data_IF_257776611757
#
_entry.id   IF_257776611757
#
_cell.length_a   1.000
_cell.length_b   1.000
_cell.length_c   1.000
_cell.angle_alpha   90.00
_cell.angle_beta   90.00
_cell.angle_gamma   90.00
#
_symmetry.space_group_name_H-M   'P 1'
#
loop_
_entity.id
_entity.type
_entity.pdbx_description
1 polymer ?
#
# COMPACT_ATOMS: atom_id res chain seq x y z
N UNK A 1 26.09 -7.48 -8.76
CA UNK A 1 24.89 -7.00 -9.29
C UNK A 1 23.95 -6.33 -8.10
N UNK A 2 23.39 -5.38 -8.23
CA UNK A 2 22.55 -4.88 -7.41
C UNK A 2 21.42 -5.73 -7.46
N UNK A 3 20.59 -6.68 -6.48
CA UNK A 3 19.68 -7.77 -6.24
C UNK A 3 18.72 -6.86 -6.60
N UNK A 4 17.79 -6.92 -7.89
CA UNK A 4 16.56 -6.28 -7.78
C UNK A 4 15.56 -6.56 -6.47
N UNK A 5 15.12 -5.61 -5.86
CA UNK A 5 14.77 -5.54 -4.61
C UNK A 5 13.10 -6.17 -5.80
N UNK A 6 12.61 -7.07 -4.46
CA UNK A 6 11.22 -7.79 -4.87
C UNK A 6 10.20 -6.94 -4.94
N UNK A 7 9.49 -6.06 -6.13
CA UNK A 7 8.78 -5.01 -6.35
C UNK A 7 7.89 -5.02 -5.09
N UNK A 8 7.18 -6.27 -4.99
CA UNK A 8 6.31 -6.53 -4.16
C UNK A 8 6.71 -5.90 -2.84
N UNK A 9 8.10 -6.26 -2.24
CA UNK A 9 8.33 -5.92 -1.16
C UNK A 9 8.90 -4.49 -1.20
N UNK A 10 9.21 -3.74 -2.00
CA UNK A 10 9.17 -2.18 -2.42
C UNK A 10 7.59 -1.69 -2.24
N UNK A 11 7.03 -2.42 -2.67
CA UNK A 11 5.10 -1.61 -2.63
C UNK A 11 4.99 -1.76 -0.70
N UNK A 12 4.90 -3.14 0.00
CA UNK A 12 4.90 -3.26 1.12
C UNK A 12 5.22 -2.73 1.95
N UNK A 13 6.64 -2.28 1.67
CA UNK A 13 7.09 -0.94 2.45
C UNK A 13 7.09 0.25 2.33
N UNK A 14 6.43 0.78 1.01
CA UNK A 14 5.60 1.88 0.96
C UNK A 14 4.60 1.91 1.61
N UNK A 15 3.82 0.63 1.34
CA UNK A 15 2.22 1.03 2.38
C UNK A 15 2.77 1.04 3.98
N UNK A 16 3.49 0.78 4.40
CA UNK A 16 4.06 0.74 5.98
C UNK A 16 4.55 2.56 5.80
N UNK A 17 4.86 2.71 5.55
CA UNK A 17 5.84 4.33 5.41
C UNK A 17 4.47 5.53 5.23
N UNK A 18 3.70 5.01 3.95
CA UNK A 18 2.05 5.76 3.87
C UNK A 18 1.69 5.94 5.48
N UNK A 19 1.55 4.84 5.85
CA UNK A 19 0.27 4.51 7.08
C UNK A 19 1.09 5.17 8.54
N UNK A 20 2.48 4.70 8.54
CA UNK A 20 3.37 5.53 9.39
C UNK A 20 2.95 7.37 9.39
N UNK A 21 3.38 7.78 8.28
CA UNK A 21 2.93 9.39 7.73
C UNK A 21 1.78 9.73 8.09
N UNK A 22 0.91 8.85 7.70
CA UNK A 22 -0.67 9.63 7.74
C UNK A 22 -0.94 8.97 9.36
N UNK A 23 -0.53 8.59 10.30
CA UNK A 23 -0.64 8.39 11.66
C UNK A 23 -0.38 9.28 12.27
N UNK A 24 0.85 9.63 11.98
CA UNK A 24 1.84 10.59 12.93
C UNK A 24 1.60 12.21 12.61
N UNK A 25 0.87 12.68 11.23
CA UNK A 25 -0.06 13.51 11.15
C UNK A 25 -1.58 13.60 11.54
N UNK A 26 -2.19 12.67 11.30
CA UNK A 26 -3.55 12.58 11.98
C UNK A 26 -3.71 10.57 12.75
N UNK A 27 -3.66 10.58 13.67
CA UNK A 27 -3.64 9.16 14.27
C UNK A 27 -4.84 8.93 13.83
N UNK A 28 -4.56 7.53 13.66
CA UNK A 28 -5.88 6.46 12.60
C UNK A 28 -6.58 5.59 14.41
N UNK A 29 -8.00 5.83 15.01
CA UNK A 29 -8.63 5.73 15.67
C UNK A 29 -9.06 4.34 15.77
N UNK A 30 -9.10 3.44 14.29
CA UNK A 30 -9.58 1.58 14.13
C UNK A 30 -8.32 1.33 12.98
N UNK A 31 -8.74 0.61 13.19
CA UNK A 31 -8.38 -0.78 12.24
C UNK A 31 -8.67 -0.51 10.82
N UNK A 32 -10.06 -0.40 10.84
CA UNK A 32 -10.74 -0.01 9.33
C UNK A 32 -10.60 1.46 9.23
N UNK A 33 -9.99 2.15 9.55
CA UNK A 33 -9.76 3.15 9.00
C UNK A 33 -8.21 3.03 8.64
N UNK A 34 -7.01 2.61 9.45
CA UNK A 34 -5.44 1.94 8.74
C UNK A 34 -6.14 1.73 7.11
N UNK A 35 -7.02 0.17 7.31
CA UNK A 35 -7.65 -0.49 5.89
C UNK A 35 -8.19 0.40 5.21
N UNK A 36 -9.23 1.38 5.55
CA UNK A 36 -9.66 2.18 4.11
C UNK A 36 -8.50 3.20 3.81
N UNK A 37 -7.44 3.93 4.93
CA UNK A 37 -6.50 4.71 4.17
C UNK A 37 -5.48 3.70 3.12
N UNK A 38 -5.16 2.45 3.42
CA UNK A 38 -4.40 2.07 2.60
C UNK A 38 -4.66 1.66 1.14
N UNK A 39 -6.08 1.08 1.44
CA UNK A 39 -6.92 0.93 0.11
C UNK A 39 -7.24 2.25 -1.06
N UNK A 40 -7.32 3.48 -0.35
CA UNK A 40 -7.22 4.70 -1.25
C UNK A 40 -5.46 5.12 -1.62
N UNK A 41 -4.51 4.62 -0.80
CA UNK A 41 -3.64 5.07 -1.18
C UNK A 41 -2.88 3.84 -2.07
N UNK A 42 -3.34 2.70 -2.57
CA UNK A 42 -2.92 2.03 -2.96
C UNK A 42 -3.39 2.36 -4.46
N UNK A 43 -5.12 3.17 -4.66
CA UNK A 43 -5.07 3.70 -6.13
C UNK A 43 -4.46 4.76 -7.13
N UNK A 44 -4.09 5.41 -5.59
CA UNK A 44 -3.08 6.52 -6.63
C UNK A 44 -1.25 5.98 -6.86
N UNK A 45 -1.04 5.00 -5.64
CA UNK A 45 0.16 4.10 -6.01
C UNK A 45 -0.14 3.44 -7.65
N UNK A 46 -1.15 3.09 -7.60
CA UNK A 46 -0.97 2.33 -9.15
C UNK A 46 -0.45 2.89 -9.84
N UNK A 47 -0.62 4.14 -10.51
CA UNK A 47 -0.10 5.58 -11.26
C UNK A 47 0.99 5.56 -11.07
N UNK A 48 1.95 4.96 -10.25
CA UNK A 48 3.70 5.46 -9.89
C UNK A 48 4.02 4.18 -11.03
N UNK A 49 5.34 4.94 -12.16
CA UNK A 49 5.76 3.93 -12.91
C UNK A 49 6.66 2.43 -12.46
N UNK A 50 6.75 2.94 -11.16
CA UNK A 50 7.93 1.99 -10.31
C UNK A 50 7.15 0.60 -9.96
N UNK A 51 5.43 0.82 -10.10
CA UNK A 51 4.74 -0.62 -10.05
C UNK A 51 4.14 -0.70 -11.35
N UNK A 52 4.47 -0.33 -12.22
CA UNK A 52 3.94 -0.90 -13.20
C UNK A 52 4.00 -2.56 -13.45
N UNK A 53 3.26 -3.31 -14.32
CA UNK A 53 3.30 -4.60 -14.47
C UNK A 53 2.36 -5.62 -12.83
N UNK A 54 2.15 -4.40 -11.54
CA UNK A 54 1.61 -5.22 -10.42
C UNK A 54 0.08 -5.42 -10.50
N UNK A 55 -0.50 -5.10 -11.92
CA UNK A 55 -2.00 -5.19 -11.81
C UNK A 55 -2.51 -6.21 -10.06
N UNK A 56 -2.32 -7.31 -10.95
CA UNK A 56 -2.64 -8.42 -9.47
C UNK A 56 -2.69 -8.08 -8.36
N UNK A 57 -1.36 -7.84 -7.82
CA UNK A 57 -0.85 -7.47 -6.48
C UNK A 57 -1.75 -6.52 -5.89
N UNK A 58 -1.69 -5.39 -6.53
CA UNK A 58 -2.83 -4.64 -6.30
C UNK A 58 -4.20 -4.95 -6.07
N UNK A 59 -5.02 -5.51 -7.07
CA UNK A 59 -5.98 -6.09 -6.81
C UNK A 59 -5.96 -6.54 -5.92
N UNK A 60 -5.23 -7.86 -5.62
CA UNK A 60 -5.26 -8.50 -4.10
C UNK A 60 -5.06 -7.85 -3.05
N UNK A 61 -4.17 -7.42 -2.68
CA UNK A 61 -4.28 -6.25 -1.72
C UNK A 61 -5.42 -5.67 -1.31
N UNK A 62 -6.19 -5.05 -2.07
CA UNK A 62 -7.39 -4.58 -1.93
C UNK A 62 -8.59 -4.80 -1.56
N UNK A 63 -8.01 -6.23 -2.22
CA UNK A 63 -9.44 -7.06 -1.79
C UNK A 63 -9.30 -7.36 -0.38
N UNK A 64 -7.99 -7.66 0.11
CA UNK A 64 -7.67 -8.07 1.45
C UNK A 64 -7.82 -7.06 2.12
N UNK A 65 -8.17 -5.82 1.91
CA UNK A 65 -8.01 -4.50 2.98
C UNK A 65 -9.59 -4.96 2.76
N UNK A 66 -10.37 -5.39 2.17
CA UNK A 66 -11.83 -5.08 1.94
C UNK A 66 -12.18 -6.10 2.77
N UNK A 67 -11.30 -7.34 2.92
CA UNK A 67 -12.24 -8.62 4.33
C UNK A 67 -11.85 -7.90 5.00
N UNK A 68 -13.14 -8.06 5.82
CA UNK A 68 -13.26 -8.53 7.61
C UNK A 68 -12.78 -10.01 8.26
#
# INVERSE_FOLDING_TARGET
>A
MPQQENPVSHLLWCMLLALRCAHNDTPFTSESARRKFLSQWLTGARKVPTFSGMAREFTTLRELLGKD
#
